data_IF_650677175853
#
_entry.id   IF_650677175853
#
_cell.length_a   1.000
_cell.length_b   1.000
_cell.length_c   1.000
_cell.angle_alpha   90.00
_cell.angle_beta   90.00
_cell.angle_gamma   90.00
#
_symmetry.space_group_name_H-M   'P 1'
#
loop_
_entity.id
_entity.type
_entity.pdbx_description
1 polymer ?
#
# COMPACT_ATOMS: atom_id res chain seq x y z
N UNK A 1 -4.02 -16.20 -19.26
CA UNK A 1 -5.07 -15.03 -19.43
C UNK A 1 -3.63 -13.92 -18.78
N UNK A 2 -3.87 -12.65 -19.51
CA UNK A 2 -3.08 -11.75 -18.48
C UNK A 2 -3.58 -10.18 -18.83
N UNK A 3 -3.13 -9.94 -17.51
CA UNK A 3 -4.34 -8.00 -16.67
C UNK A 3 -2.86 -7.35 -17.27
N UNK A 4 -4.02 -6.38 -17.73
CA UNK A 4 -2.65 -5.00 -18.00
C UNK A 4 -3.35 -3.90 -16.66
N UNK A 5 -2.46 -3.28 -16.32
CA UNK A 5 -3.17 -1.86 -14.97
C UNK A 5 -2.19 -0.80 -15.36
N UNK A 6 -2.95 0.33 -15.78
CA UNK A 6 -2.57 1.65 -16.25
C UNK A 6 -1.93 2.58 -14.50
N UNK A 7 -0.78 3.39 -14.96
CA UNK A 7 -0.46 4.37 -13.82
C UNK A 7 0.31 5.07 -14.30
N UNK A 8 0.09 6.38 -13.23
CA UNK A 8 0.94 7.48 -13.93
C UNK A 8 2.07 7.48 -12.60
N UNK A 9 3.11 8.12 -13.03
CA UNK A 9 4.28 8.05 -11.75
C UNK A 9 3.96 8.37 -10.80
N UNK A 10 2.67 9.34 -10.49
CA UNK A 10 2.42 9.55 -8.70
C UNK A 10 1.47 8.26 -7.86
N UNK A 11 1.38 6.93 -8.81
CA UNK A 11 0.44 6.28 -8.50
C UNK A 11 0.69 4.83 -8.52
N UNK A 12 1.90 5.18 -9.44
CA UNK A 12 2.58 3.27 -10.07
C UNK A 12 3.17 2.76 -8.57
N UNK A 13 4.17 3.23 -7.68
CA UNK A 13 4.52 2.64 -6.86
C UNK A 13 3.47 1.96 -5.66
N UNK A 14 2.45 2.69 -5.42
CA UNK A 14 1.54 1.98 -4.71
C UNK A 14 0.69 0.65 -5.21
N UNK A 15 0.90 1.25 -6.65
CA UNK A 15 -0.28 -0.12 -7.67
C UNK A 15 1.05 -1.01 -7.72
N UNK A 16 2.00 -0.86 -7.76
CA UNK A 16 3.28 -1.99 -7.25
C UNK A 16 2.93 -2.59 -5.98
N UNK A 17 2.82 -2.32 -5.11
CA UNK A 17 2.84 -2.79 -3.67
C UNK A 17 0.93 -3.38 -3.97
N UNK A 18 -0.12 -2.94 -4.32
CA UNK A 18 -0.78 -3.48 -4.06
C UNK A 18 -1.18 -5.12 -5.17
N UNK A 19 -0.56 -4.92 -6.59
CA UNK A 19 -0.27 -5.75 -7.22
C UNK A 19 0.75 -6.98 -7.31
N UNK A 20 1.45 -6.23 -6.35
CA UNK A 20 2.37 -7.31 -5.96
C UNK A 20 2.18 -8.36 -4.84
N UNK A 21 1.49 -7.93 -3.97
CA UNK A 21 0.22 -8.67 -3.11
C UNK A 21 0.78 -9.66 -2.05
N UNK A 22 0.73 -10.71 -1.23
CA UNK A 22 -0.84 -11.36 -1.42
C UNK A 22 -2.12 -10.70 -1.26
N UNK A 23 -3.40 -11.31 -1.74
CA UNK A 23 -4.26 -10.39 -1.19
C UNK A 23 -4.03 -10.32 0.37
N UNK A 24 -4.12 -11.78 1.20
CA UNK A 24 -3.59 -11.29 2.72
C UNK A 24 -2.99 -10.40 3.03
N UNK A 25 -1.98 -10.05 2.42
CA UNK A 25 -0.99 -9.18 3.01
C UNK A 25 -1.44 -7.65 2.75
N UNK A 26 -2.42 -7.26 1.36
CA UNK A 26 -3.05 -6.29 1.45
C UNK A 26 -4.21 -6.10 2.29
N UNK A 27 -4.89 -7.17 2.80
CA UNK A 27 -6.10 -6.84 3.56
C UNK A 27 -4.98 -6.52 5.29
N UNK A 28 -3.91 -7.53 5.75
CA UNK A 28 -2.92 -7.49 6.99
C UNK A 28 -2.95 -5.70 6.70
N UNK A 29 -2.14 -4.93 5.89
CA UNK A 29 -2.07 -3.66 5.60
C UNK A 29 -3.50 -2.42 5.38
N UNK A 30 -3.79 -2.77 5.28
CA UNK A 30 -5.05 -1.95 5.38
C UNK A 30 -6.03 -1.99 6.59
N UNK A 31 -5.72 -2.71 7.34
CA UNK A 31 -5.83 -3.12 8.76
C UNK A 31 -5.61 -2.51 9.60
N UNK A 32 -3.70 -2.75 9.25
CA UNK A 32 -2.56 -1.92 10.56
C UNK A 32 -3.00 -0.26 9.81
N UNK A 33 -3.29 0.15 9.10
CA UNK A 33 -3.63 1.54 8.33
C UNK A 33 -4.98 1.73 9.06
N UNK A 34 -5.95 1.31 9.06
CA UNK A 34 -6.81 1.54 9.68
C UNK A 34 -6.84 1.35 11.53
N UNK A 35 -6.19 0.93 12.37
CA UNK A 35 -5.31 1.39 13.22
C UNK A 35 -4.77 2.31 13.78
N UNK A 36 -4.12 2.89 12.59
CA UNK A 36 -2.99 3.91 12.79
C UNK A 36 -3.73 5.29 12.08
N UNK A 37 -5.28 5.12 11.92
CA UNK A 37 -5.98 6.16 11.43
C UNK A 37 -5.58 6.95 9.98
N UNK A 38 -5.20 5.84 9.73
CA UNK A 38 -4.54 6.15 7.91
C UNK A 38 -5.75 5.05 7.51
N UNK A 39 -5.33 5.70 5.64
CA UNK A 39 -6.20 4.60 5.04
C UNK A 39 -5.32 4.79 3.45
N UNK A 40 -5.06 3.51 3.22
CA UNK A 40 -4.13 2.93 2.31
C UNK A 40 -5.37 2.80 0.85
N UNK A 41 -4.68 3.44 -0.10
CA UNK A 41 -6.00 3.90 -1.18
C UNK A 41 -6.02 2.65 -2.28
N UNK A 42 -7.02 2.03 -2.56
CA UNK A 42 -6.71 1.27 -3.61
C UNK A 42 -6.61 1.84 -5.10
N UNK A 43 -6.88 3.13 -5.41
CA UNK A 43 -6.55 3.88 -6.58
C UNK A 43 -5.36 4.57 -6.72
N UNK A 44 -4.40 4.23 -5.96
CA UNK A 44 -2.89 4.44 -5.57
C UNK A 44 -2.40 5.31 -5.24
N UNK A 45 -3.17 6.70 -4.90
CA UNK A 45 -2.95 7.63 -3.92
C UNK A 45 -2.15 7.61 -2.72
N UNK A 46 -2.07 6.50 -2.39
CA UNK A 46 -0.88 5.60 -1.41
C UNK A 46 -1.84 5.82 -0.12
N UNK A 47 -0.98 6.01 1.14
CA UNK A 47 -1.33 6.00 2.37
C UNK A 47 -2.32 7.93 2.48
N UNK A 48 -3.27 7.30 3.18
CA UNK A 48 -3.79 8.75 3.48
C UNK A 48 -3.86 9.42 4.92
N UNK A 49 -4.54 10.26 5.15
CA UNK A 49 -5.30 10.16 6.39
C UNK A 49 -6.45 10.04 6.15
N UNK A 50 -7.05 9.45 7.86
CA UNK A 50 -8.70 8.58 7.35
C UNK A 50 -9.67 10.37 7.37
N UNK A 51 -9.39 10.82 8.59
CA UNK A 51 -10.44 11.94 8.16
C UNK A 51 -10.22 12.97 7.24
N UNK A 52 -9.03 13.20 7.17
CA UNK A 52 -9.01 14.11 5.64
C UNK A 52 -7.99 13.55 4.44
N UNK A 53 -8.46 13.20 3.65
CA UNK A 53 -7.54 12.01 2.59
C UNK A 53 -7.19 13.00 1.39
N UNK A 54 -7.07 14.64 1.65
CA UNK A 54 -5.97 14.99 0.93
C UNK A 54 -4.87 15.33 1.42
N UNK A 55 -4.84 14.78 3.05
CA UNK A 55 -3.13 14.58 3.84
C UNK A 55 -2.71 13.22 3.32
N UNK A 56 -1.80 13.05 2.47
CA UNK A 56 -1.33 11.93 2.16
C UNK A 56 0.32 11.68 3.16
N UNK A 57 0.11 10.46 3.62
CA UNK A 57 1.14 10.40 4.32
C UNK A 57 2.85 9.46 3.66
N UNK A 58 2.12 8.93 2.37
CA UNK A 58 3.06 8.04 1.75
C UNK A 58 2.59 7.70 0.24
N UNK A 59 3.32 7.58 -0.16
CA UNK A 59 3.13 6.96 -1.89
C UNK A 59 3.86 6.22 -2.18
N UNK A 60 5.16 6.14 -1.82
CA UNK A 60 5.95 4.72 -2.31
C UNK A 60 5.71 3.56 -2.07
N UNK A 61 5.80 2.36 -2.38
CA UNK A 61 5.90 0.80 -1.45
C UNK A 61 6.52 0.97 -0.31
N UNK A 62 7.74 0.98 -0.59
CA UNK A 62 8.86 1.47 0.95
C UNK A 62 8.87 2.24 1.71
N UNK A 63 7.90 3.49 1.59
CA UNK A 63 7.44 4.60 2.39
C UNK A 63 6.39 3.70 3.13
N UNK A 64 5.38 3.13 2.08
CA UNK A 64 3.98 2.43 2.59
C UNK A 64 4.46 1.21 3.92
N UNK A 65 5.14 0.88 3.16
CA UNK A 65 5.94 -0.59 3.94
C UNK A 65 6.53 -0.02 5.58
N UNK A 66 7.17 0.77 5.13
CA UNK A 66 8.53 1.34 6.35
C UNK A 66 7.26 1.67 7.14
N UNK A 67 6.71 2.82 7.12
CA UNK A 67 5.57 3.51 8.19
C UNK A 67 3.94 2.55 8.52
N UNK A 68 3.86 1.21 7.77
CA UNK A 68 3.35 0.65 8.51
C UNK A 68 3.82 -0.42 9.17
N UNK A 69 4.48 -0.98 8.54
CA UNK A 69 5.33 -2.56 9.13
C UNK A 69 6.56 -1.44 10.09
N UNK A 70 7.10 -0.93 9.92
CA UNK A 70 8.56 -0.75 10.50
C UNK A 70 9.64 -1.10 9.68
N UNK A 71 9.74 -2.12 8.49
CA UNK A 71 10.14 -2.45 7.97
C UNK A 71 10.05 -2.59 6.70
N UNK A 72 10.99 -3.35 5.34
CA UNK A 72 10.45 -3.59 3.81
C UNK A 72 10.95 -4.33 3.39
N UNK A 73 9.81 -5.35 3.44
CA UNK A 73 9.94 -7.12 3.81
C UNK A 73 9.96 -7.23 1.45
N UNK A 74 10.93 -8.02 1.03
CA UNK A 74 11.29 -8.04 -0.19
C UNK A 74 9.68 -8.71 -0.70
N UNK A 75 9.17 -8.49 -1.86
CA UNK A 75 7.77 -9.21 -2.53
C UNK A 75 7.51 -10.57 -1.94
N UNK A 76 8.37 -11.54 -1.70
CA UNK A 76 8.32 -12.80 -1.27
C UNK A 76 8.56 -13.51 -0.33
N UNK A 77 8.66 -12.74 0.25
CA UNK A 77 8.13 -12.72 2.33
C UNK A 77 7.10 -11.84 2.98
N UNK A 78 6.04 -11.48 1.85
CA UNK A 78 5.11 -10.35 2.44
C UNK A 78 4.24 -11.43 2.64
N UNK A 79 4.09 -12.46 2.86
CA UNK A 79 3.21 -13.66 2.87
C UNK A 79 3.06 -14.62 3.88
N UNK A 80 4.48 -14.43 4.47
CA UNK A 80 4.88 -15.50 5.56
C UNK A 80 4.64 -14.45 7.46
N UNK A 81 3.94 -15.58 7.97
CA UNK A 81 3.11 -14.65 8.90
C UNK A 81 4.18 -15.31 10.03
#
# INVERSE_FOLDING_TARGET
>A
MIDLYLANEQTFQTLVLIRTGSAEHNVRLTTIAKYKNMKLKADGKGLVDRNDESIIYENTEDGILQRLLGNVPVPEKRGIV
#
